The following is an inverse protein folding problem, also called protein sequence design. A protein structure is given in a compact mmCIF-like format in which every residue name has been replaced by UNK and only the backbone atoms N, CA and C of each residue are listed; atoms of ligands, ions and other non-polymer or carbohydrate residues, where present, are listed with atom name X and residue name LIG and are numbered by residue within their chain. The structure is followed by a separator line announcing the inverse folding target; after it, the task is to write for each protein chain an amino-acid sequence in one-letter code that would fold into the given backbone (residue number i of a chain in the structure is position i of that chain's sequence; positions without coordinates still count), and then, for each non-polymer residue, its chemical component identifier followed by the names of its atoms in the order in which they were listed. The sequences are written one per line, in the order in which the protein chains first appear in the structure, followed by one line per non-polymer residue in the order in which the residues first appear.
data_IF_747498241183
#
_entry.id   IF_747498241183
#
_cell.length_a   1.000
_cell.length_b   1.000
_cell.length_c   1.000
_cell.angle_alpha   90.00
_cell.angle_beta   90.00
_cell.angle_gamma   90.00
#
_symmetry.space_group_name_H-M   'P 1'
#
loop_
_entity.id
_entity.type
_entity.pdbx_description
1 polymer ?
#
# COMPACT_ATOMS: atom_id res chain seq x y z
N UNK A 1 12.66 3.42 -12.59
CA UNK A 1 11.38 3.54 -12.14
C UNK A 1 10.79 4.76 -11.15
N UNK A 2 11.13 4.00 -9.90
CA UNK A 2 11.30 4.94 -8.92
C UNK A 2 10.94 6.04 -8.67
N UNK A 3 12.23 7.06 -9.24
CA UNK A 3 12.04 8.75 -9.47
C UNK A 3 11.21 8.91 -10.34
N UNK A 4 10.46 8.10 -10.73
CA UNK A 4 9.25 8.54 -11.84
C UNK A 4 8.14 8.44 -10.91
N UNK A 5 7.88 7.59 -10.11
CA UNK A 5 6.71 7.32 -8.81
C UNK A 5 6.23 8.21 -8.50
N UNK A 6 5.87 9.19 -8.51
CA UNK A 6 5.76 10.66 -7.73
C UNK A 6 4.07 10.43 -6.87
N UNK A 7 4.13 10.83 -5.56
CA UNK A 7 2.60 10.72 -5.85
C UNK A 7 2.64 11.87 -4.69
N UNK A 8 1.62 12.96 -4.47
CA UNK A 8 1.13 14.23 -4.48
C UNK A 8 0.41 13.69 -2.98
N UNK A 9 0.36 14.91 -2.25
CA UNK A 9 -0.41 14.63 -0.60
C UNK A 9 -2.04 14.09 -0.87
N UNK A 10 -2.50 14.74 -1.73
CA UNK A 10 -3.85 14.22 -1.73
C UNK A 10 -3.90 12.82 -2.26
N UNK A 11 -3.01 11.90 -2.97
CA UNK A 11 -3.10 10.66 -3.74
C UNK A 11 -2.46 9.79 -2.40
N UNK A 12 -1.81 10.13 -1.92
CA UNK A 12 -1.32 9.73 0.04
C UNK A 12 -2.72 9.32 0.69
N UNK A 13 -3.13 10.73 1.03
CA UNK A 13 -4.37 10.26 2.35
C UNK A 13 -5.49 9.64 1.28
N UNK A 14 -5.62 9.35 -0.24
CA UNK A 14 -6.11 8.53 -0.64
C UNK A 14 -5.78 7.37 -0.61
N UNK A 15 -4.51 6.93 -0.67
CA UNK A 15 -4.27 5.16 -0.31
C UNK A 15 -4.65 4.94 0.86
N UNK A 16 -4.61 5.98 1.66
CA UNK A 16 -4.77 5.36 2.82
C UNK A 16 -6.32 5.34 3.30
N UNK A 17 -7.32 5.93 2.87
CA UNK A 17 -8.45 6.17 3.12
C UNK A 17 -9.14 4.58 2.28
N UNK A 18 -8.45 4.13 1.11
CA UNK A 18 -8.71 2.96 0.00
C UNK A 18 -7.91 2.07 0.79
N UNK A 19 -7.11 1.66 1.91
CA UNK A 19 -6.23 1.11 2.15
C UNK A 19 -7.11 -0.03 3.08
N UNK A 20 -6.96 -1.31 3.90
CA UNK A 20 -7.38 -2.02 4.92
C UNK A 20 -5.94 -1.95 5.56
N UNK A 21 -6.39 -1.63 7.16
CA UNK A 21 -5.61 -1.64 8.21
C UNK A 21 -5.64 -2.97 8.73
N UNK A 22 -4.08 -3.48 9.43
CA UNK A 22 -3.74 -4.50 10.02
C UNK A 22 -2.72 -4.15 10.88
N UNK A 23 -3.16 -5.59 12.06
CA UNK A 23 -2.61 -5.34 13.30
C UNK A 23 -1.04 -6.00 12.96
N UNK A 24 -0.88 -7.27 12.65
CA UNK A 24 0.78 -7.99 12.34
C UNK A 24 0.98 -8.12 10.65
N UNK A 25 1.68 -7.84 10.40
CA UNK A 25 2.82 -8.29 9.06
C UNK A 25 1.98 -9.70 8.93
N UNK A 26 2.07 -10.40 9.40
CA UNK A 26 1.43 -12.13 9.33
C UNK A 26 0.31 -11.54 8.82
N UNK A 27 -0.88 -10.85 9.04
CA UNK A 27 -2.51 -10.49 8.27
C UNK A 27 -2.05 -10.19 6.99
N UNK A 28 -1.11 -9.45 6.80
CA UNK A 28 -0.79 -8.99 5.42
C UNK A 28 0.20 -9.53 4.62
N UNK A 29 1.16 -10.64 4.89
CA UNK A 29 1.39 -12.13 4.22
C UNK A 29 0.30 -13.60 4.16
N UNK A 30 -0.31 -12.99 4.18
CA UNK A 30 -1.61 -14.17 4.27
C UNK A 30 -2.19 -14.12 2.29
N UNK A 31 -1.85 -13.23 1.82
CA UNK A 31 -2.57 -12.58 0.31
C UNK A 31 -1.11 -12.76 -1.08
N UNK A 32 -1.53 -12.11 -1.68
CA UNK A 32 -0.65 -11.77 -3.03
C UNK A 32 -0.03 -10.34 -2.97
N UNK A 33 0.46 -10.06 -1.83
CA UNK A 33 0.69 -8.71 -1.48
C UNK A 33 2.54 -8.94 -1.81
N UNK A 34 3.47 -8.15 -2.92
CA UNK A 34 4.35 -7.89 -3.22
C UNK A 34 5.41 -7.25 -2.51
N UNK A 35 6.64 -7.35 -2.59
CA UNK A 35 7.17 -6.21 -2.15
C UNK A 35 8.21 -5.46 -3.45
N UNK A 36 8.18 -3.94 -3.17
CA UNK A 36 9.02 -3.73 -4.47
C UNK A 36 10.37 -2.35 -4.11
N UNK A 37 11.41 -2.41 -4.65
CA UNK A 37 12.67 -1.54 -3.94
C UNK A 37 12.35 0.21 -4.36
N UNK A 38 10.79 0.37 -4.16
CA UNK A 38 10.84 1.50 -4.17
C UNK A 38 9.74 2.23 -2.77
N UNK A 39 9.99 3.21 -2.47
CA UNK A 39 9.05 3.36 -1.22
C UNK A 39 9.10 5.27 -1.68
N UNK A 40 7.90 5.69 -0.85
CA UNK A 40 7.68 6.96 -0.52
C UNK A 40 7.58 7.16 0.87
N UNK A 41 8.17 8.09 1.36
CA UNK A 41 8.23 8.47 3.20
C UNK A 41 7.61 9.84 3.39
N UNK A 42 7.51 9.31 4.44
CA UNK A 42 6.99 10.97 5.20
C UNK A 42 6.76 10.98 6.54
N UNK A 43 5.76 11.67 6.94
CA UNK A 43 5.13 11.86 8.83
C UNK A 43 3.71 12.18 7.91
N UNK A 44 2.75 12.00 8.81
CA UNK A 44 1.42 12.46 9.32
C UNK A 44 0.95 12.29 10.62
N UNK A 45 0.13 12.99 11.11
CA UNK A 45 -0.36 13.24 12.53
C UNK A 45 -1.56 12.81 12.28
N UNK A 46 -1.97 11.30 13.23
CA UNK A 46 -3.38 10.90 13.53
C UNK A 46 -3.67 10.49 14.96
N UNK A 47 -5.28 10.64 14.86
CA UNK A 47 -5.38 10.64 16.79
C UNK A 47 -4.38 11.10 17.58
N UNK A 48 -3.82 12.69 17.31
CA UNK A 48 -3.01 13.16 18.01
C UNK A 48 -1.43 12.50 18.29
N UNK A 49 -1.25 11.71 17.47
CA UNK A 49 0.13 11.36 17.31
C UNK A 49 0.46 11.47 16.27
N UNK A 50 2.17 11.52 16.26
CA UNK A 50 3.00 11.47 14.88
C UNK A 50 3.35 10.26 14.87
N UNK A 51 3.16 9.59 12.90
CA UNK A 51 3.75 8.73 12.59
C UNK A 51 4.78 8.90 11.65
N UNK A 52 5.45 8.16 11.42
CA UNK A 52 6.57 8.35 10.28
C UNK A 52 5.70 6.75 9.35
N UNK A 53 5.39 7.11 7.70
CA UNK A 53 4.99 6.61 6.90
C UNK A 53 6.00 5.74 6.24
N UNK A 54 5.98 4.64 5.75
CA UNK A 54 6.44 3.98 4.14
C UNK A 54 5.54 3.26 3.74
N UNK A 55 5.21 3.87 2.30
CA UNK A 55 3.99 3.54 0.97
C UNK A 55 5.30 2.90 -0.26
N UNK A 56 4.97 1.51 0.16
CA UNK A 56 5.52 0.67 -0.92
C UNK A 56 5.06 0.77 -2.13
N UNK A 57 5.71 0.70 -3.36
CA UNK A 57 5.31 0.89 -4.76
C UNK A 57 4.24 -0.68 -5.44
N UNK A 58 4.39 -1.33 -3.97
CA UNK A 58 3.41 -2.70 -4.47
C UNK A 58 2.29 -2.63 -3.34
N UNK A 59 1.36 -1.32 -3.37
CA UNK A 59 0.09 -1.64 -2.72
C UNK A 59 0.09 -2.19 -1.33
N UNK A 60 1.10 -1.72 -0.91
CA UNK A 60 1.70 -1.94 0.75
C UNK A 60 1.82 -0.60 1.55
N UNK A 61 1.32 -0.18 3.04
CA UNK A 61 2.16 0.68 3.33
C UNK A 61 2.57 0.92 4.91
N UNK A 62 3.12 1.03 5.62
CA UNK A 62 3.30 0.94 7.01
C UNK A 62 3.11 2.30 7.68
N UNK A 63 2.60 2.47 8.91
CA UNK A 63 2.72 3.62 9.85
C UNK A 63 3.80 3.19 11.21
N UNK A 64 4.65 3.81 11.46
CA UNK A 64 5.37 3.40 12.51
C UNK A 64 5.42 4.89 13.62
N UNK A 65 5.01 4.64 15.04
CA UNK A 65 6.16 5.69 15.90
C UNK A 65 7.13 5.14 16.35
N UNK A 66 7.58 3.96 16.08
CA UNK A 66 8.95 3.23 16.93
C UNK A 66 8.52 2.51 18.03
N UNK A 67 7.19 2.60 18.34
CA UNK A 67 6.88 1.69 19.63
C UNK A 67 5.82 0.40 19.29
N UNK A 68 4.86 1.20 18.19
CA UNK A 68 3.88 0.59 17.01
C UNK A 68 4.05 0.51 15.83
N UNK A 69 3.67 -0.68 15.07
CA UNK A 69 3.55 -0.49 13.68
C UNK A 69 2.16 -0.76 13.58
N UNK A 70 1.30 -0.33 12.41
CA UNK A 70 0.26 -0.32 11.36
C UNK A 70 0.48 -0.98 10.41
N UNK A 71 0.40 -2.16 9.74
CA UNK A 71 0.21 -2.19 8.09
C UNK A 71 -1.08 -2.16 7.53
N UNK A 72 -0.94 -1.92 5.98
CA UNK A 72 -1.68 -1.15 5.16
C UNK A 72 -1.81 -1.70 4.16
N UNK A 73 -2.97 -2.24 3.33
CA UNK A 73 -2.70 -2.86 2.21
C UNK A 73 -3.76 -2.46 1.29
N UNK A 74 -3.69 -1.49 -0.09
CA UNK A 74 -4.54 -1.13 -1.05
C UNK A 74 -5.12 -2.11 -2.23
N UNK A 75 -6.27 -2.86 -1.59
CA UNK A 75 -6.38 -4.27 -2.64
C UNK A 75 -7.79 -3.74 -3.87
N UNK A 76 -8.13 -2.28 -3.58
CA UNK A 76 -9.42 -1.76 -4.50
C UNK A 76 -8.60 -1.49 -5.77
N UNK A 77 -9.39 -1.50 -6.58
CA UNK A 77 -9.05 -0.93 -8.03
C UNK A 77 -9.15 0.41 -8.25
N UNK A 78 -9.43 0.61 -7.46
CA UNK A 78 -9.00 2.59 -7.17
C UNK A 78 -7.74 3.17 -7.02
N UNK A 79 -7.19 2.38 -6.21
CA UNK A 79 -5.45 2.29 -6.12
C UNK A 79 -4.79 1.99 -7.14
N UNK A 80 -4.99 1.74 -8.48
CA UNK A 80 -3.83 0.89 -9.33
C UNK A 80 -3.23 2.24 -10.06
N UNK A 81 -3.93 3.09 -10.01
CA UNK A 81 -2.91 4.31 -10.97
C UNK A 81 -2.02 4.78 -9.92
N UNK A 82 -2.16 4.61 -8.63
CA UNK A 82 -1.07 4.94 -7.98
C UNK A 82 0.29 4.59 -7.35
N UNK A 83 -0.07 3.26 -7.59
CA UNK A 83 1.26 1.89 -7.46
C UNK A 83 2.10 1.96 -8.72
N UNK A 84 3.20 1.06 -8.59
CA UNK A 84 3.66 0.89 -9.83
C UNK A 84 3.29 -0.51 -10.11
N UNK A 85 3.11 -1.51 -8.96
CA UNK A 85 2.87 -3.17 -8.91
C UNK A 85 1.38 -2.73 -7.90
N UNK A 86 0.09 -2.67 -8.82
CA UNK A 86 -1.21 -2.83 -8.33
C UNK A 86 -1.51 -4.42 -7.49
N UNK A 87 -2.15 -4.47 -6.13
CA UNK A 87 -2.12 -5.77 -5.86
C UNK A 87 -2.74 -6.99 -6.62
N UNK A 88 -2.03 -7.86 -6.88
CA UNK A 88 -2.29 -9.02 -7.59
C UNK A 88 -3.76 -9.53 -7.61
N UNK A 89 -3.60 -10.04 -6.26
CA UNK A 89 -4.60 -10.60 -6.19
C UNK A 89 -6.33 -10.60 -6.20
N UNK A 90 -6.50 -9.40 -6.98
CA UNK A 90 -8.02 -9.42 -7.29
C UNK A 90 -8.53 -10.05 -8.74
N UNK A 91 -7.57 -10.49 -9.49
CA UNK A 91 -7.24 -11.18 -10.81
C UNK A 91 -7.38 -12.49 -10.65
N UNK A 92 -7.43 -12.76 -9.29
CA UNK A 92 -7.35 -14.41 -8.93
C UNK A 92 -9.13 -14.98 -7.91
N UNK A 93 -9.43 -13.63 -7.76
CA UNK A 93 -11.23 -13.48 -7.38
C UNK A 93 -12.06 -13.73 -8.24
N UNK A 94 -11.62 -13.30 -9.51
CA UNK A 94 -12.91 -13.42 -10.66
C UNK A 94 -12.36 -14.73 -11.86
N UNK A 95 -12.77 -15.89 -11.98
CA UNK A 95 -12.48 -16.52 -13.23
C UNK A 95 -12.44 -15.92 -14.11
N UNK A 96 -11.65 -16.22 -15.12
CA UNK A 96 -11.72 -15.51 -16.44
C UNK A 96 -11.24 -14.17 -16.77
N UNK A 97 -9.69 -14.11 -16.33
CA UNK A 97 -8.57 -13.20 -16.37
C UNK A 97 -7.00 -14.06 -16.98
N UNK A 98 -7.22 -13.54 -18.15
CA UNK A 98 -5.95 -14.81 -19.39
C UNK A 98 -4.61 -13.41 -18.85
N UNK A 99 -3.71 -14.87 -18.65
CA UNK A 99 -2.84 -14.36 -18.66
C UNK A 99 -2.11 -14.15 -20.45
N UNK A 100 -1.68 -13.13 -20.51
CA UNK A 100 -1.09 -12.33 -21.52
C UNK A 100 0.60 -12.38 -21.67
N UNK A 101 1.28 -13.09 -21.80
CA UNK A 101 2.63 -13.14 -21.89
C UNK A 101 3.30 -13.23 -23.69
#
# INVERSE_FOLDING_TARGET
LCNKWVLNASQIEKIFSLSDKYKEMSDTMTGFWLWFPCEITGELIYNKKKWHFSINAAATAEWSDGKETIYWGCSREKCDDMFILPYPGRSYIGGGGKLIW
#
